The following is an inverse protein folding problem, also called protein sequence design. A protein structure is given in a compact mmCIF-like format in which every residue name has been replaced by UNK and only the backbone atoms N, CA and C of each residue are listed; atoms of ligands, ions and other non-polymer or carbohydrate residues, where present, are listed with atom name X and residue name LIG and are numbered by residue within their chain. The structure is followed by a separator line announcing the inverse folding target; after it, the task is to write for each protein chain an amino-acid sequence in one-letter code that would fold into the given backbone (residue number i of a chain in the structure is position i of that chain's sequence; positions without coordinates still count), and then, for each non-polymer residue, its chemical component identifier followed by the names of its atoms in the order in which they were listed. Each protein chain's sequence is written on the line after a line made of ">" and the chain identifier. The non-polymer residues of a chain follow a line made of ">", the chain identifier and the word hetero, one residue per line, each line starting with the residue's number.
data_IF_014606378983
#
_entry.id   IF_014606378983
#
_cell.length_a   1.000
_cell.length_b   1.000
_cell.length_c   1.000
_cell.angle_alpha   90.00
_cell.angle_beta   90.00
_cell.angle_gamma   90.00
#
_symmetry.space_group_name_H-M   'P 1'
#
loop_
_entity.id
_entity.type
_entity.pdbx_description
1 polymer ?
#
# COMPACT_ATOMS: atom_id res chain seq x y z
N UNK A 1 -7.65 1.45 -24.97
CA UNK A 1 -8.31 2.37 -25.25
C UNK A 1 -9.68 2.75 -24.73
N UNK A 2 -10.45 2.33 -24.06
CA UNK A 2 -11.35 2.72 -23.30
C UNK A 2 -11.47 3.94 -21.64
N UNK A 3 -9.75 3.10 -20.97
CA UNK A 3 -9.90 3.88 -20.14
C UNK A 3 -8.97 5.59 -20.32
N UNK A 4 -8.38 5.77 -21.42
CA UNK A 4 -8.06 7.37 -21.82
C UNK A 4 -9.14 8.22 -22.49
N UNK A 5 -10.37 7.38 -23.08
CA UNK A 5 -11.87 8.26 -23.43
C UNK A 5 -12.73 8.71 -22.00
N UNK A 6 -12.79 7.67 -20.95
CA UNK A 6 -13.28 8.12 -19.89
C UNK A 6 -12.39 9.39 -19.12
N UNK A 7 -11.04 9.00 -19.36
CA UNK A 7 -9.86 9.98 -18.39
C UNK A 7 -10.74 11.22 -19.37
N UNK A 8 -10.43 11.08 -20.57
CA UNK A 8 -10.75 12.95 -21.36
C UNK A 8 -12.12 13.24 -20.68
N UNK A 9 -13.20 12.85 -21.30
CA UNK A 9 -14.64 13.02 -20.55
C UNK A 9 -15.17 13.71 -19.59
N UNK A 10 -14.04 12.47 -18.68
CA UNK A 10 -14.36 13.58 -16.68
C UNK A 10 -13.44 14.66 -17.07
N UNK A 11 -12.09 14.72 -17.27
CA UNK A 11 -11.28 16.03 -17.52
C UNK A 11 -11.89 17.07 -18.59
N UNK A 12 -12.89 17.06 -19.00
CA UNK A 12 -13.62 18.38 -20.08
C UNK A 12 -14.98 18.20 -18.94
N UNK A 13 -15.64 17.82 -18.67
CA UNK A 13 -16.53 17.74 -17.75
C UNK A 13 -16.33 18.77 -16.77
N UNK A 14 -15.15 18.41 -15.78
CA UNK A 14 -14.66 18.93 -14.78
C UNK A 14 -13.89 20.49 -15.06
N UNK A 15 -13.07 20.49 -16.07
CA UNK A 15 -13.11 21.95 -16.69
C UNK A 15 -14.30 22.65 -16.53
N UNK A 16 -15.26 22.33 -17.72
CA UNK A 16 -16.35 22.96 -17.78
C UNK A 16 -16.99 23.43 -16.54
N UNK A 17 -16.93 22.77 -15.55
CA UNK A 17 -18.22 22.70 -14.42
C UNK A 17 -17.20 23.83 -13.48
N UNK A 18 -16.24 23.66 -13.54
CA UNK A 18 -14.91 24.37 -12.83
C UNK A 18 -15.31 26.04 -13.36
N UNK A 19 -15.60 26.42 -14.86
CA UNK A 19 -15.19 27.12 -15.82
C UNK A 19 -16.63 28.21 -15.45
N UNK A 20 -17.97 27.30 -15.26
CA UNK A 20 -19.32 27.64 -15.07
C UNK A 20 -19.84 28.08 -13.60
N UNK A 21 -18.85 27.48 -12.54
CA UNK A 21 -19.63 27.00 -11.15
C UNK A 21 -18.91 27.91 -9.84
N UNK A 22 -19.11 28.90 -9.23
CA UNK A 22 -18.60 29.12 -7.78
C UNK A 22 -17.45 28.39 -7.14
N UNK A 23 -16.72 29.07 -6.98
CA UNK A 23 -15.04 28.29 -7.08
C UNK A 23 -15.38 27.61 -5.89
N UNK A 24 -16.07 28.20 -4.97
CA UNK A 24 -16.35 27.47 -3.73
C UNK A 24 -17.58 25.86 -3.85
N UNK A 25 -18.26 26.15 -4.69
CA UNK A 25 -19.50 25.06 -5.33
C UNK A 25 -18.35 23.43 -5.66
N UNK A 26 -17.76 24.17 -6.64
CA UNK A 26 -16.63 23.19 -7.55
C UNK A 26 -15.84 22.63 -6.16
N UNK A 27 -14.94 23.26 -5.70
CA UNK A 27 -13.91 22.67 -4.34
C UNK A 27 -15.02 21.57 -3.54
N UNK A 28 -16.24 22.06 -2.96
CA UNK A 28 -16.81 21.13 -2.90
C UNK A 28 -17.63 19.67 -2.96
N UNK A 29 -17.49 19.59 -4.23
CA UNK A 29 -18.39 18.54 -5.19
C UNK A 29 -16.79 18.02 -5.31
N UNK A 30 -15.51 18.59 -5.89
CA UNK A 30 -14.22 17.39 -6.59
C UNK A 30 -13.79 17.33 -4.96
N UNK A 31 -13.89 17.47 -3.45
CA UNK A 31 -13.47 17.25 -2.71
C UNK A 31 -14.44 16.29 -2.17
N UNK A 32 -15.74 16.10 -2.31
CA UNK A 32 -16.81 15.06 -2.11
C UNK A 32 -16.61 13.73 -3.40
N UNK A 33 -16.11 14.03 -4.71
CA UNK A 33 -15.78 12.98 -4.82
C UNK A 33 -14.79 12.25 -4.78
N UNK A 34 -13.25 13.18 -4.53
CA UNK A 34 -12.56 12.36 -4.06
C UNK A 34 -12.50 11.75 -2.97
N UNK A 35 -13.23 12.38 -1.60
CA UNK A 35 -13.57 11.34 -0.46
C UNK A 35 -14.50 10.07 -0.97
N UNK A 36 -15.22 10.04 -1.77
CA UNK A 36 -15.80 8.48 -2.55
C UNK A 36 -15.41 7.99 -3.12
N UNK A 37 -14.25 8.78 -4.06
CA UNK A 37 -13.01 7.55 -4.20
C UNK A 37 -12.51 6.98 -3.92
N UNK A 38 -11.43 7.55 -2.58
CA UNK A 38 -10.87 6.85 -1.52
C UNK A 38 -11.72 5.89 -0.81
N UNK A 39 -13.07 6.35 -0.60
CA UNK A 39 -14.08 5.27 -0.11
C UNK A 39 -13.69 3.89 -0.51
N UNK A 40 -14.09 3.99 -2.34
CA UNK A 40 -13.72 3.15 -2.90
C UNK A 40 -12.46 2.63 -3.10
N UNK A 41 -11.62 3.30 -2.92
CA UNK A 41 -10.18 2.03 -2.99
C UNK A 41 -10.39 1.54 -0.89
N UNK A 42 -9.94 0.31 -1.11
CA UNK A 42 -9.73 -0.59 0.25
C UNK A 42 -8.46 0.24 1.26
N UNK A 43 -8.77 1.33 1.14
CA UNK A 43 -7.47 1.95 1.76
C UNK A 43 -7.25 1.84 3.41
N UNK A 44 -6.57 1.35 3.63
CA UNK A 44 -5.47 1.17 5.37
C UNK A 44 -4.97 2.37 5.70
N UNK A 45 -5.34 2.64 7.14
CA UNK A 45 -4.81 3.85 6.84
C UNK A 45 -2.83 3.01 7.09
N UNK A 46 -2.42 4.35 7.50
CA UNK A 46 -0.75 4.54 7.38
C UNK A 46 -0.31 3.71 9.20
N UNK A 47 -1.40 3.77 10.03
CA UNK A 47 -1.15 3.35 11.71
C UNK A 47 -1.83 2.17 11.29
N UNK A 48 -3.12 1.75 10.79
CA UNK A 48 -3.55 0.17 10.67
C UNK A 48 -2.17 -0.85 9.91
N UNK A 49 -1.46 -0.22 8.78
CA UNK A 49 -0.80 -1.05 8.11
C UNK A 49 1.04 -1.26 8.69
N UNK A 50 1.41 0.16 9.86
CA UNK A 50 2.21 -0.08 10.97
C UNK A 50 1.77 -0.82 11.70
N UNK A 51 0.45 -1.27 12.77
CA UNK A 51 0.03 -2.44 13.50
C UNK A 51 0.84 -3.98 12.45
N UNK A 52 -0.22 -3.92 11.55
CA UNK A 52 0.05 -5.32 10.66
C UNK A 52 1.42 -5.54 10.23
N UNK A 53 2.32 -4.84 10.19
CA UNK A 53 3.53 -4.72 9.88
C UNK A 53 4.22 -5.89 11.04
N UNK A 54 3.80 -4.86 12.58
CA UNK A 54 4.48 -5.58 13.98
C UNK A 54 3.73 -6.70 14.23
N UNK A 55 2.84 -7.31 14.02
CA UNK A 55 1.54 -8.47 13.94
C UNK A 55 2.86 -9.17 13.12
N UNK A 56 2.88 -9.39 11.97
CA UNK A 56 3.86 -9.97 10.70
C UNK A 56 5.39 -10.32 11.97
N UNK A 57 5.78 -9.21 11.93
CA UNK A 57 7.13 -9.75 12.50
C UNK A 57 6.82 -10.21 13.97
N UNK A 58 6.01 -10.08 14.69
CA UNK A 58 6.10 -11.13 15.81
C UNK A 58 5.32 -12.41 15.78
N UNK A 59 4.61 -12.19 15.11
CA UNK A 59 4.53 -14.12 13.88
C UNK A 59 5.76 -14.44 14.06
N UNK A 60 6.31 -14.14 12.64
CA UNK A 60 7.85 -14.90 12.28
C UNK A 60 8.15 -15.03 13.57
N UNK A 61 8.84 -14.44 14.57
CA UNK A 61 9.54 -14.49 15.70
C UNK A 61 9.02 -15.81 16.02
N UNK A 62 7.61 -15.70 16.70
CA UNK A 62 6.74 -16.96 17.12
C UNK A 62 7.01 -18.53 16.54
N UNK A 63 6.86 -18.34 15.09
CA UNK A 63 7.32 -19.18 14.03
C UNK A 63 8.70 -19.81 14.01
N UNK A 64 9.70 -19.10 13.81
CA UNK A 64 10.84 -19.36 13.84
C UNK A 64 11.29 -20.23 15.62
N UNK A 65 10.91 -19.72 16.88
CA UNK A 65 10.54 -20.36 18.06
C UNK A 65 10.21 -21.93 18.21
N UNK A 66 8.86 -21.79 17.56
CA UNK A 66 7.90 -22.97 17.41
C UNK A 66 8.94 -24.07 16.69
N UNK A 67 9.31 -23.87 15.41
CA UNK A 67 10.06 -24.60 14.67
C UNK A 67 11.35 -24.90 15.24
N UNK A 68 12.61 -24.13 15.73
CA UNK A 68 13.22 -24.43 16.60
C UNK A 68 13.16 -25.46 18.10
N UNK A 69 12.03 -25.48 18.02
CA UNK A 69 11.17 -25.99 19.57
C UNK A 69 11.20 -27.26 18.89
N UNK A 70 10.69 -27.71 18.01
CA UNK A 70 9.78 -28.65 16.75
C UNK A 70 11.03 -29.37 16.58
N UNK A 71 12.17 -28.78 15.93
CA UNK A 71 13.15 -29.61 15.75
C UNK A 71 14.50 -30.16 16.87
N UNK A 72 14.34 -29.48 17.46
CA UNK A 72 14.86 -30.59 18.83
C UNK A 72 13.97 -31.49 19.31
N UNK A 73 12.28 -31.80 19.34
CA UNK A 73 11.73 -32.51 19.90
C UNK A 73 11.69 -33.57 18.68
N UNK A 74 11.92 -33.39 17.07
CA UNK A 74 12.38 -34.93 16.40
C UNK A 74 13.30 -34.90 16.09
N UNK A 75 14.50 -34.80 17.22
CA UNK A 75 15.65 -35.60 17.61
C UNK A 75 16.88 -35.47 16.62
N UNK A 76 16.56 -33.89 15.87
CA UNK A 76 17.77 -32.94 15.58
C UNK A 76 19.04 -34.01 14.36
N UNK A 77 18.17 -34.56 13.40
CA UNK A 77 18.95 -35.14 12.52
C UNK A 77 17.85 -35.17 10.99
N UNK A 78 17.75 -33.66 10.43
CA UNK A 78 18.67 -33.63 9.46
C UNK A 78 18.93 -31.93 9.49
N UNK A 79 20.00 -31.81 8.74
CA UNK A 79 20.49 -30.19 8.45
C UNK A 79 19.99 -29.99 7.35
N UNK A 80 18.67 -29.17 7.64
CA UNK A 80 17.85 -28.13 6.20
C UNK A 80 18.47 -26.87 6.72
N UNK A 81 19.41 -26.40 6.37
CA UNK A 81 20.15 -25.05 5.99
C UNK A 81 19.10 -24.60 5.46
N UNK A 82 18.20 -23.66 6.83
CA UNK A 82 17.16 -22.39 5.97
C UNK A 82 17.77 -21.44 6.75
N UNK A 83 19.02 -20.79 5.92
CA UNK A 83 19.37 -19.77 5.65
C UNK A 83 17.69 -18.80 5.69
N UNK A 84 17.76 -18.01 6.81
CA UNK A 84 16.69 -16.61 6.64
C UNK A 84 17.33 -15.57 5.42
N UNK A 85 17.44 -15.81 3.91
CA UNK A 85 17.53 -14.32 3.37
C UNK A 85 16.39 -13.69 3.54
N UNK A 86 16.49 -12.83 4.51
CA UNK A 86 16.12 -11.41 4.81
C UNK A 86 16.81 -10.84 4.03
N UNK A 87 16.53 -11.09 2.14
CA UNK A 87 17.10 -10.00 1.10
C UNK A 87 15.71 -8.89 1.70
N UNK A 88 17.34 -8.13 2.20
CA UNK A 88 17.40 -6.39 2.70
C UNK A 88 16.04 -6.24 1.39
N UNK A 89 14.80 -5.77 2.27
CA UNK A 89 13.36 -4.93 1.01
C UNK A 89 14.01 -3.36 1.24
N UNK A 90 15.01 -3.22 1.20
CA UNK A 90 15.76 -1.30 1.99
C UNK A 90 16.31 -0.84 0.22
N UNK A 91 15.88 -2.06 -0.93
CA UNK A 91 15.44 -1.01 -2.32
C UNK A 91 14.39 -0.82 -2.58
N UNK A 92 13.59 0.14 -2.10
CA UNK A 92 13.14 1.22 -2.54
C UNK A 92 13.77 2.16 -2.96
N UNK A 93 14.41 2.53 -3.72
CA UNK A 93 15.27 3.12 -4.14
C UNK A 93 15.18 4.42 -4.33
N UNK A 94 14.97 5.51 -4.00
CA UNK A 94 14.61 6.90 -3.45
C UNK A 94 14.65 7.66 -5.05
N UNK A 95 13.61 7.59 -5.43
CA UNK A 95 13.62 8.45 -7.05
C UNK A 95 14.30 9.70 -6.96
N UNK A 96 14.89 10.39 -7.82
CA UNK A 96 15.78 11.07 -8.07
C UNK A 96 14.94 12.77 -8.31
N UNK A 97 15.25 13.76 -7.78
CA UNK A 97 14.19 14.54 -7.80
C UNK A 97 15.28 15.15 -9.46
N UNK A 98 14.14 15.12 -10.60
CA UNK A 98 14.86 15.98 -11.81
C UNK A 98 14.41 17.26 -11.60
N UNK A 99 15.37 18.53 -11.19
CA UNK A 99 15.19 19.60 -11.13
C UNK A 99 15.98 19.71 -12.89
N UNK A 100 14.64 20.22 -13.60
CA UNK A 100 14.68 21.41 -14.73
C UNK A 100 13.41 21.98 -14.38
#
# INVERSE_FOLDING_TARGET
>A
MIGKKIFEEVSAKLSETIANSPAKDVEKNVKAMLGSAFNRMDLVTREEFDIQQQVLIKTRTKLAELEARLAKLEGGSEETDVQPEVQDADAVETVPEQKD
#
